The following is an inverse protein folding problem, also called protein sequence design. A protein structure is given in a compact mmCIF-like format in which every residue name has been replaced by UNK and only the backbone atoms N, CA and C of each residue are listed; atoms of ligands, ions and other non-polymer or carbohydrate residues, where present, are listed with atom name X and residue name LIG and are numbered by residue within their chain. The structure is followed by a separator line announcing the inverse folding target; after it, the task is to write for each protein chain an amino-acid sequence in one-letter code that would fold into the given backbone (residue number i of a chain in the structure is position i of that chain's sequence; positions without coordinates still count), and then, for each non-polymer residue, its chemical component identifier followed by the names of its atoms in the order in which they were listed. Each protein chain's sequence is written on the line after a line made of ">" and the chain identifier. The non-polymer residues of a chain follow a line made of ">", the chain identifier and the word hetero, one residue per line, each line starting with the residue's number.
data_IF_846286342977
#
_entry.id   IF_846286342977
#
_cell.length_a   1.000
_cell.length_b   1.000
_cell.length_c   1.000
_cell.angle_alpha   90.00
_cell.angle_beta   90.00
_cell.angle_gamma   90.00
#
_symmetry.space_group_name_H-M   'P 1'
#
loop_
_entity.id
_entity.type
_entity.pdbx_description
1 polymer ?
#
# COMPACT_ATOMS: atom_id res chain seq x y z
N UNK A 1 -12.96 3.53 -11.56
CA UNK A 1 -12.07 2.38 -11.52
C UNK A 1 -10.93 2.69 -10.66
N UNK A 2 -10.65 2.30 -9.36
CA UNK A 2 -9.44 2.23 -8.86
C UNK A 2 -8.23 1.75 -9.67
N UNK A 3 -7.42 2.92 -9.59
CA UNK A 3 -5.70 2.79 -10.21
C UNK A 3 -5.21 1.25 -9.68
N UNK A 4 -4.95 0.88 -10.32
CA UNK A 4 -4.40 -0.53 -9.35
C UNK A 4 -2.26 0.31 -8.43
N UNK A 5 -2.02 1.00 -9.51
CA UNK A 5 -1.02 1.55 -8.44
C UNK A 5 -1.12 2.28 -7.00
N UNK A 6 -2.42 2.59 -7.09
CA UNK A 6 -3.28 3.70 -5.82
C UNK A 6 -3.37 2.35 -4.96
N UNK A 7 -3.74 1.49 -5.47
CA UNK A 7 -4.52 0.10 -4.62
C UNK A 7 -2.69 -0.25 -3.79
N UNK A 8 -1.85 -0.58 -4.72
CA UNK A 8 -0.70 -1.46 -4.37
C UNK A 8 0.01 -0.12 -2.73
N UNK A 9 -0.25 0.79 -3.32
CA UNK A 9 0.36 1.82 -2.43
C UNK A 9 -0.49 2.04 -0.91
N UNK A 10 -1.96 1.87 -1.03
CA UNK A 10 -2.79 1.58 0.07
C UNK A 10 -2.50 0.10 0.88
N UNK A 11 -2.16 -0.34 0.40
CA UNK A 11 -2.19 -1.92 0.98
C UNK A 11 -0.62 -1.74 1.61
N UNK A 12 0.49 -0.77 0.94
CA UNK A 12 1.93 -0.97 1.61
C UNK A 12 1.70 0.17 2.99
N UNK A 13 1.08 1.19 2.49
CA UNK A 13 0.94 2.26 3.71
C UNK A 13 -0.38 1.37 5.13
N UNK A 14 -0.92 0.68 4.63
CA UNK A 14 -1.65 0.07 5.67
C UNK A 14 -0.53 -1.31 6.36
N UNK A 15 0.03 -1.73 6.20
CA UNK A 15 1.33 -2.57 6.39
C UNK A 15 2.24 -2.37 6.84
N UNK A 16 2.78 -1.06 6.48
CA UNK A 16 3.53 0.06 7.27
C UNK A 16 3.27 0.54 8.58
N UNK A 17 1.56 0.91 8.58
CA UNK A 17 0.98 1.41 9.22
C UNK A 17 1.26 0.95 10.64
N UNK A 18 0.32 -0.17 9.76
CA UNK A 18 -0.15 -1.89 11.03
C UNK A 18 1.12 -2.20 12.21
N UNK A 19 2.32 -2.26 11.25
CA UNK A 19 3.44 -2.26 12.22
C UNK A 19 4.17 -1.30 12.86
N UNK A 20 3.98 -0.14 12.43
CA UNK A 20 4.23 1.10 13.49
C UNK A 20 3.44 1.26 14.58
N UNK A 21 2.14 1.11 14.61
CA UNK A 21 1.08 0.95 15.32
C UNK A 21 1.40 -0.39 16.67
N UNK A 22 1.87 -1.69 15.87
CA UNK A 22 1.73 -2.24 16.79
C UNK A 22 3.37 -1.81 17.98
N UNK A 23 4.05 -1.52 17.43
CA UNK A 23 5.16 -0.61 17.88
C UNK A 23 5.20 0.32 18.73
N UNK A 24 4.67 1.64 18.17
CA UNK A 24 4.08 2.91 19.08
C UNK A 24 2.88 2.70 19.88
N UNK A 25 1.95 2.05 19.91
CA UNK A 25 0.95 2.11 20.50
C UNK A 25 0.09 3.35 20.48
N UNK A 26 0.47 4.56 20.00
CA UNK A 26 -0.33 6.04 20.05
C UNK A 26 -1.92 6.04 19.28
N UNK A 27 -2.59 6.87 20.35
CA UNK A 27 -3.78 7.10 19.28
C UNK A 27 -3.60 7.62 17.98
N UNK A 28 -2.74 8.43 17.55
CA UNK A 28 -2.16 9.43 15.98
C UNK A 28 -2.06 7.85 15.41
N UNK A 29 -1.02 7.00 15.51
CA UNK A 29 -0.90 5.69 14.59
C UNK A 29 -2.11 4.66 14.84
N UNK A 30 -2.84 4.52 15.89
CA UNK A 30 -4.57 4.23 15.77
C UNK A 30 -5.43 4.69 14.26
N UNK A 31 -5.74 6.20 14.51
CA UNK A 31 -5.95 7.18 13.62
C UNK A 31 -5.36 6.77 12.27
N UNK A 32 -4.54 6.97 12.34
CA UNK A 32 -3.90 6.76 10.78
C UNK A 32 -4.22 5.45 10.31
N UNK A 33 -3.93 4.30 10.91
CA UNK A 33 -4.01 2.83 10.34
C UNK A 33 -5.78 3.03 10.25
N UNK A 34 -7.14 3.34 10.59
CA UNK A 34 -8.40 3.48 10.83
C UNK A 34 -8.34 4.10 9.52
N UNK A 35 -7.34 5.75 9.52
CA UNK A 35 -8.25 6.40 8.05
C UNK A 35 -7.45 5.05 6.30
N UNK A 36 -6.25 4.82 6.99
CA UNK A 36 -5.95 3.99 5.68
C UNK A 36 -7.29 2.59 5.65
N UNK A 37 -6.88 1.69 6.65
CA UNK A 37 -8.17 0.87 6.88
C UNK A 37 -9.99 1.15 5.94
N UNK A 38 -10.18 2.95 6.05
CA UNK A 38 -11.51 3.14 5.93
C UNK A 38 -11.27 3.20 4.03
N UNK A 39 -10.07 3.53 3.89
CA UNK A 39 -10.09 3.95 2.43
C UNK A 39 -9.97 2.68 1.55
N UNK A 40 -8.82 1.86 2.60
CA UNK A 40 -8.97 0.74 1.70
C UNK A 40 -10.44 -0.25 1.56
N UNK A 41 -11.51 -0.07 2.87
CA UNK A 41 -12.44 -1.00 2.44
C UNK A 41 -13.39 0.12 1.14
N UNK A 42 -13.25 1.77 1.25
CA UNK A 42 -14.17 2.25 0.30
C UNK A 42 -13.90 1.48 -1.24
N UNK A 43 -12.48 1.62 -1.08
CA UNK A 43 -11.51 1.57 -2.88
C UNK A 43 -11.51 0.07 -3.17
N UNK A 44 -11.76 -0.89 -2.08
CA UNK A 44 -12.33 -2.23 -2.57
C UNK A 44 -13.72 -2.56 -2.86
N UNK A 45 -14.50 -1.96 -2.23
CA UNK A 45 -16.44 -2.13 -1.95
C UNK A 45 -16.68 -3.11 -1.21
N UNK A 46 -15.81 -3.09 0.17
CA UNK A 46 -16.13 -4.17 1.11
C UNK A 46 -16.38 -3.51 2.12
N UNK A 47 -16.79 -4.53 3.56
CA UNK A 47 -16.72 -3.63 4.99
C UNK A 47 -15.95 -4.20 5.94
N UNK A 48 -15.11 -4.94 5.78
CA UNK A 48 -13.93 -4.90 6.76
C UNK A 48 -12.10 -5.37 6.34
N UNK A 49 -11.82 -4.65 6.55
CA UNK A 49 -10.05 -5.18 6.21
C UNK A 49 -9.33 -6.20 6.04
N UNK A 50 -10.24 -7.16 6.64
CA UNK A 50 -9.46 -8.37 6.02
C UNK A 50 -10.30 -9.02 4.19
N UNK A 51 -11.15 -8.79 4.34
CA UNK A 51 -11.91 -8.55 3.03
C UNK A 51 -11.53 -7.71 2.07
N UNK A 52 -11.31 -6.29 2.39
CA UNK A 52 -10.56 -5.35 1.35
C UNK A 52 -9.10 -5.97 1.33
N UNK A 53 -8.23 -6.58 1.97
CA UNK A 53 -6.96 -7.12 1.67
C UNK A 53 -7.14 -8.13 0.64
N UNK A 54 -8.12 -9.52 1.11
CA UNK A 54 -8.35 -10.19 0.61
C UNK A 54 -8.78 -9.54 -1.31
N UNK A 55 -9.78 -8.52 -1.47
CA UNK A 55 -10.37 -8.18 -2.50
C UNK A 55 -8.97 -7.30 -3.12
N UNK A 56 -8.15 -6.73 -2.42
CA UNK A 56 -7.28 -6.49 -3.24
C UNK A 56 -5.85 -7.11 -3.47
N UNK A 57 -5.92 -8.17 -3.34
CA UNK A 57 -4.78 -9.44 -3.82
C UNK A 57 -5.48 -9.54 -5.25
N UNK A 58 -6.74 -9.83 -5.28
CA UNK A 58 -7.55 -10.65 -6.62
C UNK A 58 -7.49 -9.67 -7.54
N UNK A 59 -7.75 -8.50 -6.97
CA UNK A 59 -7.43 -7.25 -8.13
C UNK A 59 -5.97 -7.00 -9.03
N UNK A 60 -5.14 -6.90 -7.24
CA UNK A 60 -3.57 -6.69 -8.49
C UNK A 60 -2.94 -7.68 -9.12
N UNK A 61 -3.78 -9.11 -8.77
CA UNK A 61 -3.66 -10.12 -9.74
C UNK A 61 -3.93 -10.38 -11.33
N UNK A 62 -5.13 -9.54 -10.96
CA UNK A 62 -6.05 -9.67 -12.25
C UNK A 62 -5.60 -8.56 -13.50
N UNK A 63 -4.59 -7.80 -13.17
CA UNK A 63 -3.88 -6.65 -13.58
C UNK A 63 -2.30 -7.12 -14.45
N UNK A 64 -2.68 -7.45 -15.26
CA UNK A 64 -1.42 -8.38 -16.22
C UNK A 64 0.04 -6.98 -15.85
N UNK A 65 1.00 -8.30 -15.96
CA UNK A 65 2.40 -7.42 -15.56
C UNK A 65 2.85 -6.40 -16.50
N UNK A 66 2.21 -6.30 -17.60
CA UNK A 66 2.59 -5.52 -18.68
C UNK A 66 2.38 -3.75 -18.65
N UNK A 67 1.92 -3.72 -17.89
CA UNK A 67 2.14 -2.00 -17.21
C UNK A 67 2.99 -1.61 -16.43
N UNK A 68 4.44 -3.05 -16.11
CA UNK A 68 5.59 -2.22 -15.31
C UNK A 68 6.64 -2.48 -15.86
N UNK A 69 7.04 -1.91 -16.98
CA UNK A 69 8.43 -1.39 -17.45
C UNK A 69 8.64 -0.49 -17.34
N UNK A 70 8.70 0.33 -16.09
CA UNK A 70 9.29 1.46 -16.23
C UNK A 70 10.42 1.27 -15.46
N UNK A 71 11.44 2.15 -15.74
CA UNK A 71 13.00 1.77 -15.27
C UNK A 71 12.86 2.69 -14.34
N UNK A 72 13.23 1.53 -12.84
CA UNK A 72 13.48 2.77 -11.93
C UNK A 72 14.82 3.31 -12.14
N UNK A 73 14.45 4.78 -11.48
CA UNK A 73 15.66 5.30 -11.48
C UNK A 73 16.85 4.99 -10.74
N UNK A 74 18.02 4.87 -10.85
CA UNK A 74 18.67 4.13 -9.96
C UNK A 74 18.95 4.89 -8.55
N UNK A 75 18.90 4.20 -7.71
CA UNK A 75 19.92 4.01 -6.42
C UNK A 75 20.95 3.72 -6.55
N UNK A 76 22.00 4.59 -6.88
CA UNK A 76 23.59 4.45 -6.81
C UNK A 76 24.37 5.19 -7.70
N UNK A 77 24.41 6.88 -7.53
CA UNK A 77 25.54 7.76 -7.78
C UNK A 77 26.15 7.78 -6.90
N UNK A 78 27.08 7.16 -6.23
CA UNK A 78 28.21 7.30 -5.48
C UNK A 78 29.36 7.80 -6.35
N UNK A 79 29.60 9.07 -6.54
CA UNK A 79 30.76 9.68 -7.41
C UNK A 79 32.09 9.64 -5.86
N UNK A 80 32.56 8.70 -5.81
CA UNK A 80 33.95 8.55 -5.38
C UNK A 80 35.03 8.97 -6.56
N UNK A 81 35.52 10.07 -6.12
CA UNK A 81 36.72 10.02 -7.23
C UNK A 81 37.79 11.65 -6.21
N UNK A 82 39.15 11.12 -5.88
CA UNK A 82 40.25 12.06 -5.55
C UNK A 82 40.48 13.29 -5.62
#
# INVERSE_FOLDING_TARGET
>A
MANPATLRNLVKRYETLRSAHARLGTSESSRQLEDVSYTLCVTTGTRTVPDALAAAAVQLRAVPAAASLGPAPGAAEVQLTA
#
